data_IF_545619367930
#
_entry.id   IF_545619367930
#
_cell.length_a   1.000
_cell.length_b   1.000
_cell.length_c   1.000
_cell.angle_alpha   90.00
_cell.angle_beta   90.00
_cell.angle_gamma   90.00
#
_symmetry.space_group_name_H-M   'P 1'
#
loop_
_entity.id
_entity.type
_entity.pdbx_description
1 polymer ?
#
# COMPACT_ATOMS: atom_id res chain seq x y z
N UNK A 1 22.77 34.21 -14.01
CA UNK A 1 21.61 33.37 -14.68
C UNK A 1 22.07 31.90 -14.70
N UNK A 2 22.91 31.41 -14.91
CA UNK A 2 23.11 29.69 -14.66
C UNK A 2 22.80 29.46 -13.15
N UNK A 3 22.71 29.83 -12.16
CA UNK A 3 22.77 29.79 -11.05
C UNK A 3 21.15 29.44 -10.85
N UNK A 4 20.28 30.58 -11.29
CA UNK A 4 18.89 30.21 -11.16
C UNK A 4 18.39 28.84 -11.87
N UNK A 5 19.22 28.44 -12.49
CA UNK A 5 18.28 27.87 -13.57
C UNK A 5 18.65 26.50 -12.37
N UNK A 6 19.90 26.19 -11.90
CA UNK A 6 20.31 25.68 -10.80
C UNK A 6 20.06 25.26 -9.69
N UNK A 7 18.98 25.80 -9.04
CA UNK A 7 18.34 26.13 -7.84
C UNK A 7 16.44 26.16 -8.23
N UNK A 8 16.02 26.00 -9.55
CA UNK A 8 15.04 25.78 -9.81
C UNK A 8 15.07 23.61 -10.56
N UNK A 9 15.47 23.53 -10.79
CA UNK A 9 16.08 22.41 -11.16
C UNK A 9 16.39 21.30 -9.83
N UNK A 10 17.27 22.19 -8.73
CA UNK A 10 17.30 21.25 -7.68
C UNK A 10 15.15 21.41 -6.80
N UNK A 11 14.96 22.40 -6.53
CA UNK A 11 13.22 22.06 -6.07
C UNK A 11 12.54 21.45 -6.25
N UNK A 12 13.03 21.02 -8.09
CA UNK A 12 11.68 19.91 -8.96
C UNK A 12 12.48 17.91 -8.45
N UNK A 13 13.40 18.24 -7.95
CA UNK A 13 14.19 16.65 -7.41
C UNK A 13 13.66 16.81 -6.48
N UNK A 14 13.85 17.52 -5.45
CA UNK A 14 12.91 17.68 -4.06
C UNK A 14 11.85 17.22 -4.09
N UNK A 15 10.73 17.88 -5.11
CA UNK A 15 9.41 17.28 -5.34
C UNK A 15 9.03 16.30 -5.81
N UNK A 16 10.23 15.45 -6.20
CA UNK A 16 9.78 14.21 -6.93
C UNK A 16 9.83 13.07 -6.10
N UNK A 17 10.52 12.80 -4.86
CA UNK A 17 10.18 12.11 -3.89
C UNK A 17 8.97 11.77 -3.22
N UNK A 18 7.95 11.71 -4.34
CA UNK A 18 6.49 11.32 -3.98
C UNK A 18 6.92 9.55 -4.17
N UNK A 19 6.72 9.17 -2.83
CA UNK A 19 7.14 7.50 -2.10
C UNK A 19 5.54 7.52 -2.53
N UNK A 20 5.24 6.72 -3.56
CA UNK A 20 4.08 6.16 -3.82
C UNK A 20 3.12 4.92 -2.39
N UNK A 21 2.57 6.04 -1.93
CA UNK A 21 2.27 5.07 -0.21
C UNK A 21 1.32 4.02 -1.14
N UNK A 22 1.51 2.97 -1.53
CA UNK A 22 0.28 1.79 -1.73
C UNK A 22 -0.58 1.95 -0.67
N UNK A 23 -2.08 1.68 -0.89
CA UNK A 23 -2.99 1.71 -0.17
C UNK A 23 -4.00 0.28 -0.22
N UNK A 24 -3.99 -0.09 1.14
CA UNK A 24 -4.83 -1.28 0.80
C UNK A 24 -6.02 -1.06 1.37
N UNK A 25 -6.73 -2.24 1.65
CA UNK A 25 -7.78 -2.53 2.30
C UNK A 25 -7.22 -3.31 3.82
N UNK A 26 -8.08 -2.25 5.05
CA UNK A 26 -7.61 -3.55 6.18
C UNK A 26 -8.93 -3.62 6.80
N UNK A 27 -8.98 -4.54 8.04
CA UNK A 27 -9.89 -4.61 9.17
C UNK A 27 -10.07 -3.16 10.04
N UNK A 28 -10.60 -2.39 10.27
CA UNK A 28 -10.92 -1.24 11.21
C UNK A 28 -10.83 -2.10 12.63
N UNK A 29 -11.48 -3.22 12.72
CA UNK A 29 -11.51 -3.70 13.92
C UNK A 29 -11.57 -5.07 13.98
N UNK A 30 -12.13 -5.87 15.33
CA UNK A 30 -12.04 -7.25 14.94
C UNK A 30 -13.52 -7.71 15.00
N UNK A 31 -14.71 -6.83 14.77
CA UNK A 31 -15.94 -7.08 14.47
C UNK A 31 -16.30 -6.54 12.77
N UNK A 32 -15.11 -6.26 12.07
CA UNK A 32 -14.97 -5.94 10.76
C UNK A 32 -15.39 -6.89 10.16
N UNK A 33 -16.33 -7.30 9.44
CA UNK A 33 -16.37 -9.32 8.61
C UNK A 33 -16.07 -8.68 7.19
N UNK A 34 -16.23 -7.01 6.71
CA UNK A 34 -15.37 -7.41 5.47
C UNK A 34 -14.55 -6.34 5.19
N UNK A 35 -13.66 -6.01 6.35
CA UNK A 35 -12.16 -5.46 6.00
C UNK A 35 -11.96 -4.58 4.90
N UNK A 36 -12.97 -3.06 4.64
CA UNK A 36 -12.58 -2.43 3.70
C UNK A 36 -12.32 -0.86 4.19
N UNK A 37 -11.78 -0.97 5.16
CA UNK A 37 -11.04 0.09 5.30
C UNK A 37 -9.46 0.35 4.93
N UNK A 38 -9.55 1.45 3.94
CA UNK A 38 -8.66 2.40 3.21
C UNK A 38 -7.74 2.78 3.71
N UNK A 39 -6.32 2.39 3.99
CA UNK A 39 -5.26 2.38 4.85
C UNK A 39 -3.84 2.83 4.32
N UNK A 40 -3.43 3.60 4.47
CA UNK A 40 -1.81 3.77 3.98
C UNK A 40 -0.64 2.65 4.45
N UNK A 41 -0.46 2.14 3.68
CA UNK A 41 0.58 0.85 4.11
C UNK A 41 2.15 1.66 4.29
N UNK A 42 2.98 0.79 4.97
CA UNK A 42 4.24 1.14 5.15
C UNK A 42 4.59 1.68 3.93
N UNK A 43 5.73 2.41 4.31
CA UNK A 43 6.62 2.53 2.75
C UNK A 43 7.38 1.41 2.01
N UNK A 44 7.74 0.36 3.39
CA UNK A 44 8.10 -0.92 2.81
C UNK A 44 7.10 -2.29 2.10
N UNK A 45 6.47 -1.90 2.23
CA UNK A 45 4.90 -2.88 2.03
C UNK A 45 4.74 -2.99 0.41
N UNK A 46 4.86 -3.49 -0.05
CA UNK A 46 4.38 -3.43 -1.58
C UNK A 46 3.71 -4.63 -2.44
N UNK A 47 2.69 -5.17 -1.53
CA UNK A 47 1.57 -5.90 -1.74
C UNK A 47 0.53 -5.71 -0.69
N UNK A 48 -0.92 -5.57 -0.97
CA UNK A 48 -1.38 -6.10 -0.17
C UNK A 48 -2.08 -7.52 0.04
N UNK A 49 -2.56 -7.96 1.04
CA UNK A 49 -2.69 -9.42 1.19
C UNK A 49 -3.96 -9.63 1.72
N UNK A 50 -4.73 -10.67 1.31
CA UNK A 50 -6.04 -11.25 1.85
C UNK A 50 -5.92 -12.45 1.87
N UNK A 51 -6.62 -12.53 2.97
CA UNK A 51 -6.80 -13.70 3.45
C UNK A 51 -7.99 -14.58 3.78
N UNK A 52 -8.56 -15.22 3.24
CA UNK A 52 -10.24 -15.59 3.26
C UNK A 52 -10.06 -17.36 3.58
N UNK A 53 -11.14 -17.04 4.80
CA UNK A 53 -11.22 -18.66 4.57
C UNK A 53 -12.67 -18.56 5.33
N UNK A 54 -13.88 -19.62 5.34
CA UNK A 54 -15.23 -20.01 5.75
C UNK A 54 -15.33 -19.20 6.90
N UNK A 55 -14.66 -18.80 7.67
CA UNK A 55 -14.61 -18.42 9.08
C UNK A 55 -13.82 -16.88 9.48
N UNK A 56 -13.10 -16.61 8.01
CA UNK A 56 -12.17 -15.49 8.32
C UNK A 56 -12.05 -15.12 7.61
N UNK A 57 -12.23 -13.41 7.77
CA UNK A 57 -11.50 -12.78 6.38
C UNK A 57 -10.20 -11.38 7.00
N UNK A 58 -8.93 -11.65 6.20
CA UNK A 58 -7.83 -10.54 7.13
C UNK A 58 -7.92 -10.10 6.16
N UNK A 59 -7.34 -8.57 5.70
CA UNK A 59 -6.74 -8.01 5.23
C UNK A 59 -5.40 -6.87 5.62
N UNK A 60 -3.74 -7.02 5.13
CA UNK A 60 -2.86 -6.59 5.60
C UNK A 60 -1.46 -5.96 4.62
N UNK A 61 -1.16 -5.25 4.67
CA UNK A 61 -0.09 -4.56 3.93
C UNK A 61 1.03 -5.58 4.51
N UNK A 62 1.87 -6.31 3.46
CA UNK A 62 2.89 -7.29 3.32
C UNK A 62 4.40 -6.16 2.54
N UNK A 63 5.34 -6.45 2.83
CA UNK A 63 6.73 -6.41 2.01
C UNK A 63 6.25 -7.47 1.48
N UNK A 64 6.23 -8.66 1.55
CA UNK A 64 6.26 -9.88 0.57
C UNK A 64 5.18 -10.91 0.95
N UNK A 65 4.80 -11.28 -0.15
CA UNK A 65 3.43 -11.79 -0.14
C UNK A 65 3.72 -12.98 -1.02
N UNK A 66 2.97 -14.20 -0.64
CA UNK A 66 3.11 -15.83 -0.96
C UNK A 66 1.47 -16.20 -1.62
N UNK A 67 1.37 -16.09 -2.53
CA UNK A 67 -0.88 -16.73 -2.84
C UNK A 67 -0.57 -18.27 -2.47
N UNK A 68 -1.59 -18.59 -2.01
CA UNK A 68 -2.23 -20.56 -1.83
C UNK A 68 -3.41 -20.29 -1.76
N UNK A 69 -3.98 -21.30 -1.38
CA UNK A 69 -5.70 -21.82 -1.79
C UNK A 69 -6.12 -20.42 -1.17
N UNK A 70 -6.30 -19.76 -0.07
CA UNK A 70 -6.93 -18.85 0.83
C UNK A 70 -6.44 -17.61 0.67
N UNK A 71 -4.63 -17.19 0.41
CA UNK A 71 -4.44 -15.61 0.31
C UNK A 71 -4.13 -15.33 -1.34
N UNK A 72 -4.51 -14.40 -1.24
CA UNK A 72 -4.45 -13.61 -2.51
C UNK A 72 -3.36 -12.50 -2.52
N UNK A 73 -2.96 -11.90 -3.32
CA UNK A 73 -1.89 -10.96 -3.27
C UNK A 73 -2.08 -9.78 -4.42
N UNK A 74 -1.87 -9.13 -4.01
CA UNK A 74 -1.81 -7.28 -5.23
C UNK A 74 -1.17 -6.72 -4.90
N UNK A 75 -0.77 -5.99 -5.76
CA UNK A 75 0.33 -4.70 -5.78
C UNK A 75 -0.12 -3.53 -6.00
N UNK A 76 -1.72 -3.35 -6.25
CA UNK A 76 -2.31 -2.29 -6.71
C UNK A 76 -3.35 -1.39 -5.64
N UNK A 77 -3.63 0.11 -5.76
CA UNK A 77 -4.22 0.74 -4.75
C UNK A 77 -5.32 0.22 -4.41
N UNK A 78 -6.00 -0.16 -3.17
CA UNK A 78 -7.10 -0.38 -2.65
C UNK A 78 -7.47 -1.52 -3.76
N UNK A 79 -6.76 -2.65 -3.52
CA UNK A 79 -7.43 -4.00 -4.44
C UNK A 79 -7.65 -5.16 -3.67
N UNK A 80 -8.76 -6.17 -4.11
CA UNK A 80 -9.35 -6.85 -3.38
C UNK A 80 -8.97 -7.78 -2.27
#
# INVERSE_FOLDING_TARGET
MKVLLLTLLLLLLLCSAQVLTLRCYTCSDENDDICKEATDCPESSFFCKTVESDTQLSRTCEQYCVEDYSTTCCSDDLCP
#
